data_IF_649453396215
#
_entry.id   IF_649453396215
#
_cell.length_a   1.000
_cell.length_b   1.000
_cell.length_c   1.000
_cell.angle_alpha   90.00
_cell.angle_beta   90.00
_cell.angle_gamma   90.00
#
_symmetry.space_group_name_H-M   'P 1'
#
loop_
_entity.id
_entity.type
_entity.pdbx_description
1 polymer ?
#
# COMPACT_ATOMS: atom_id res chain seq x y z
N UNK A 1 -8.75 -9.75 -1.91
CA UNK A 1 -8.60 -8.68 -2.94
C UNK A 1 -8.33 -7.59 -2.28
N UNK A 2 -8.14 -6.33 -3.28
CA UNK A 2 -7.05 -5.17 -2.83
C UNK A 2 -8.33 -4.22 -2.29
N UNK A 3 -8.03 -3.76 -0.96
CA UNK A 3 -9.23 -2.44 -0.66
C UNK A 3 -8.03 -1.20 -0.93
N UNK A 4 -8.75 0.03 -1.00
CA UNK A 4 -8.36 1.32 0.01
C UNK A 4 -8.95 1.85 0.84
N UNK A 5 -8.62 2.64 2.34
CA UNK A 5 -9.06 2.59 3.23
C UNK A 5 -10.24 3.38 3.06
N UNK A 6 -9.82 4.42 2.50
CA UNK A 6 -10.80 5.65 2.19
C UNK A 6 -12.10 5.36 1.37
N UNK A 7 -12.24 4.02 0.98
CA UNK A 7 -13.63 3.45 0.40
C UNK A 7 -14.46 2.98 1.28
N UNK A 8 -14.11 2.71 2.28
CA UNK A 8 -14.82 2.18 3.87
C UNK A 8 -15.49 3.12 4.12
N UNK A 9 -16.62 3.90 3.53
CA UNK A 9 -17.32 5.16 4.13
C UNK A 9 -18.32 4.61 5.06
N UNK A 10 -18.61 5.74 5.61
CA UNK A 10 -18.97 5.83 7.28
C UNK A 10 -20.58 4.84 6.64
N UNK A 11 -20.64 3.82 7.93
CA UNK A 11 -22.12 2.84 7.50
C UNK A 11 -22.01 1.34 6.41
N UNK A 12 -20.57 1.28 5.74
CA UNK A 12 -20.35 0.62 4.83
C UNK A 12 -20.05 -0.69 5.57
N UNK A 13 -20.99 -1.75 5.54
CA UNK A 13 -20.61 -2.91 5.93
C UNK A 13 -19.22 -3.60 6.00
N UNK A 14 -18.61 -4.41 7.49
CA UNK A 14 -17.07 -4.89 6.89
C UNK A 14 -17.23 -6.27 7.88
N UNK A 15 -18.44 -6.91 8.37
CA UNK A 15 -18.52 -7.87 8.70
C UNK A 15 -18.28 -8.94 8.26
N UNK A 16 -18.26 -9.02 6.49
CA UNK A 16 -17.50 -9.73 5.58
C UNK A 16 -15.71 -9.72 5.56
N UNK A 17 -15.28 -9.08 6.36
CA UNK A 17 -14.07 -9.22 6.38
C UNK A 17 -13.68 -9.73 8.01
N UNK A 18 -14.67 -9.74 8.69
CA UNK A 18 -14.04 -10.68 9.81
C UNK A 18 -13.82 -12.07 9.98
N UNK A 19 -14.24 -12.95 9.05
CA UNK A 19 -13.69 -14.10 8.43
C UNK A 19 -12.46 -14.32 7.35
N UNK A 20 -11.56 -13.04 6.92
CA UNK A 20 -10.88 -12.85 6.42
C UNK A 20 -9.21 -12.28 6.74
N UNK A 21 -8.43 -13.02 5.98
CA UNK A 21 -6.72 -12.91 6.38
C UNK A 21 -6.85 -11.30 6.41
N UNK A 22 -7.10 -10.57 7.59
CA UNK A 22 -6.68 -8.93 6.72
C UNK A 22 -4.92 -8.26 6.43
N UNK A 23 -4.49 -8.37 5.74
CA UNK A 23 -3.11 -7.66 6.00
C UNK A 23 -3.27 -5.99 4.93
N UNK A 24 -2.39 -5.73 5.98
CA UNK A 24 -2.24 -3.82 6.15
C UNK A 24 -0.83 -3.61 5.11
N UNK A 25 -0.71 -3.28 3.89
CA UNK A 25 0.30 -2.49 3.27
C UNK A 25 0.12 -1.32 3.41
N UNK A 26 1.61 -0.82 3.94
CA UNK A 26 1.34 0.74 3.97
C UNK A 26 2.67 1.11 3.60
N UNK A 27 3.02 2.52 3.46
CA UNK A 27 3.60 3.44 2.49
C UNK A 27 4.41 4.57 2.84
N UNK A 28 5.85 5.56 2.88
CA UNK A 28 5.99 5.97 3.63
C UNK A 28 5.03 7.74 2.90
N UNK A 29 4.78 8.51 3.63
CA UNK A 29 4.08 9.56 3.18
C UNK A 29 4.21 10.21 1.81
N UNK A 30 5.55 10.87 2.59
CA UNK A 30 6.38 11.60 1.09
C UNK A 30 6.40 11.06 0.05
N UNK A 31 6.34 9.70 -0.22
CA UNK A 31 6.61 8.55 -1.75
C UNK A 31 4.38 8.82 -1.92
N UNK A 32 4.13 8.63 -0.98
CA UNK A 32 2.73 8.74 -1.88
C UNK A 32 2.37 9.94 -1.99
N UNK A 33 2.21 11.33 -1.54
CA UNK A 33 2.11 12.37 -1.71
C UNK A 33 2.93 13.06 -3.35
N UNK A 34 4.15 12.60 -3.07
CA UNK A 34 4.71 13.11 -4.52
C UNK A 34 4.48 11.86 -5.55
N UNK A 35 4.05 10.90 -5.72
CA UNK A 35 3.81 10.14 -6.79
C UNK A 35 1.95 10.29 -6.99
N UNK A 36 1.06 11.09 -6.28
CA UNK A 36 -0.25 11.42 -6.02
C UNK A 36 -0.07 12.89 -6.94
N UNK A 37 0.75 13.82 -6.57
CA UNK A 37 1.34 15.11 -6.82
C UNK A 37 1.78 15.05 -8.53
N UNK A 38 2.29 14.17 -9.26
CA UNK A 38 2.52 13.85 -10.46
C UNK A 38 1.62 13.08 -11.16
N UNK A 39 0.41 13.06 -10.96
CA UNK A 39 -0.78 12.78 -11.59
C UNK A 39 -2.23 13.16 -11.13
N UNK A 40 -2.35 14.11 -10.38
CA UNK A 40 -3.54 14.77 -9.81
C UNK A 40 -3.16 16.35 -9.05
N UNK A 41 -3.58 17.11 -9.02
CA UNK A 41 -3.30 18.46 -8.46
C UNK A 41 -4.09 18.02 -7.29
N UNK A 42 -3.20 18.13 -5.98
CA UNK A 42 -3.42 18.70 -4.87
C UNK A 42 -4.66 17.74 -3.68
N UNK A 43 -3.58 16.52 -3.29
CA UNK A 43 -4.54 15.56 -2.75
C UNK A 43 -4.61 16.33 -1.23
N UNK A 44 -6.11 15.45 -0.53
CA UNK A 44 -5.98 15.75 0.57
C UNK A 44 -5.69 14.97 1.92
N UNK A 45 -5.67 14.87 3.21
CA UNK A 45 -5.45 13.74 3.74
C UNK A 45 -6.13 12.93 3.73
N UNK A 46 -7.36 12.74 3.42
CA UNK A 46 -8.38 12.25 3.15
C UNK A 46 -8.64 10.90 1.98
N UNK A 47 -7.56 11.61 0.69
CA UNK A 47 -7.53 11.14 -0.54
C UNK A 47 -6.46 9.89 -0.15
N UNK A 48 -5.27 10.34 0.75
CA UNK A 48 -4.64 9.36 0.90
C UNK A 48 -4.54 8.56 2.20
N UNK A 49 -5.48 8.75 3.14
CA UNK A 49 -6.59 7.68 3.21
C UNK A 49 -5.25 7.48 5.03
N UNK A 50 -4.62 7.66 5.52
CA UNK A 50 -3.91 7.11 6.07
C UNK A 50 -4.44 7.36 7.89
N UNK A 51 -5.67 8.23 8.32
CA UNK A 51 -6.67 8.36 8.85
C UNK A 51 -7.41 6.93 9.62
N UNK A 52 -7.90 6.80 7.74
CA UNK A 52 -8.81 5.76 8.10
C UNK A 52 -8.07 4.23 7.66
N UNK A 53 -6.98 4.48 7.58
CA UNK A 53 -6.04 2.55 7.71
C UNK A 53 -6.18 2.84 8.64
N UNK A 54 -5.23 3.56 10.09
CA UNK A 54 -5.49 3.33 11.44
C UNK A 54 -6.36 2.32 11.52
N UNK A 55 -7.80 3.42 11.78
CA UNK A 55 -9.13 2.97 12.11
C UNK A 55 -9.43 0.82 11.48
N UNK A 56 -9.13 1.24 10.24
CA UNK A 56 -9.68 0.02 9.69
C UNK A 56 -8.46 -0.68 10.39
N UNK A 57 -7.34 -1.00 10.93
CA UNK A 57 -6.24 -1.77 11.34
C UNK A 57 -7.01 -2.22 12.81
N UNK A 58 -7.49 -1.31 13.37
CA UNK A 58 -8.00 -1.12 14.66
C UNK A 58 -9.24 -1.98 14.62
N UNK A 59 -10.00 -2.42 13.42
CA UNK A 59 -11.32 -3.03 13.56
C UNK A 59 -10.92 -4.23 13.20
N UNK A 60 -10.34 -4.54 11.98
CA UNK A 60 -9.79 -5.49 11.82
C UNK A 60 -8.23 -5.48 11.49
N UNK A 61 -7.36 -6.49 12.94
CA UNK A 61 -6.47 -6.57 13.11
C UNK A 61 -5.23 -7.42 11.79
N UNK A 62 -3.90 -7.53 11.64
CA UNK A 62 -3.49 -8.53 11.21
C UNK A 62 -1.71 -7.91 10.71
N UNK A 63 -1.27 -8.63 9.73
CA UNK A 63 0.37 -8.53 9.55
C UNK A 63 0.60 -7.26 8.75
N UNK A 64 1.33 -5.99 9.43
CA UNK A 64 1.07 -5.06 8.36
C UNK A 64 2.34 -5.06 7.80
N UNK A 65 2.76 -4.78 6.58
CA UNK A 65 4.16 -4.95 5.54
C UNK A 65 4.41 -3.23 4.71
N UNK A 66 5.63 -2.47 4.89
CA UNK A 66 6.23 -1.49 4.81
C UNK A 66 6.27 -2.02 3.10
N UNK A 67 6.16 -1.19 2.25
CA UNK A 67 6.50 -1.28 0.96
C UNK A 67 7.83 -1.45 0.22
N UNK A 68 8.46 -0.52 0.89
CA UNK A 68 10.00 -0.60 1.14
C UNK A 68 10.43 -1.74 1.72
N UNK A 69 10.18 -2.61 2.92
CA UNK A 69 10.75 -3.42 3.25
C UNK A 69 10.46 -4.57 2.03
N UNK A 70 9.15 -4.77 1.21
CA UNK A 70 8.95 -5.69 0.42
C UNK A 70 10.11 -5.05 -0.75
N UNK A 71 10.19 -3.47 -1.56
CA UNK A 71 11.26 -3.45 -2.38
C UNK A 71 12.86 -3.82 -2.24
N UNK A 72 13.33 -3.93 -0.48
CA UNK A 72 14.36 -3.92 -0.45
C UNK A 72 14.87 -5.66 -0.39
N UNK A 73 13.61 -6.61 -0.09
CA UNK A 73 13.95 -7.92 -0.20
C UNK A 73 12.77 -8.61 -0.27
N UNK A 74 12.21 -8.61 -1.62
CA UNK A 74 10.83 -9.19 -2.05
C UNK A 74 10.39 -10.42 -1.39
N UNK A 75 11.72 -11.31 -1.71
CA UNK A 75 11.54 -12.84 -1.61
C UNK A 75 11.45 -12.79 0.26
N UNK A 76 12.47 -12.53 1.30
CA UNK A 76 12.01 -12.41 2.30
C UNK A 76 10.88 -12.00 3.02
N UNK A 77 10.39 -10.85 2.47
CA UNK A 77 9.03 -10.38 3.54
C UNK A 77 8.14 -11.22 2.31
N UNK A 78 7.65 -11.62 1.16
CA UNK A 78 6.73 -12.61 0.95
C UNK A 78 6.80 -13.88 1.91
N UNK A 79 7.70 -14.20 1.70
CA UNK A 79 8.43 -15.82 2.81
C UNK A 79 7.66 -15.41 4.19
N UNK A 80 7.82 -14.25 5.26
CA UNK A 80 7.30 -14.17 6.24
C UNK A 80 6.20 -13.68 6.32
N UNK A 81 5.18 -13.39 4.77
CA UNK A 81 4.00 -13.36 5.15
C UNK A 81 3.06 -14.29 4.92
N UNK A 82 3.49 -15.21 4.29
CA UNK A 82 2.99 -16.62 3.84
C UNK A 82 2.68 -17.35 5.66
N UNK A 83 4.45 -17.43 5.53
CA UNK A 83 4.50 -18.09 6.52
C UNK A 83 3.35 -18.16 8.27
N UNK A 84 3.22 -16.26 8.36
CA UNK A 84 2.35 -16.16 9.03
C UNK A 84 0.73 -15.90 8.77
N UNK A 85 -0.09 -16.05 7.50
CA UNK A 85 -1.16 -16.23 7.02
C UNK A 85 -1.14 -17.71 6.36
N UNK A 86 -0.74 -18.39 6.59
CA UNK A 86 -0.65 -19.86 6.21
C UNK A 86 -0.77 -20.56 4.70
N UNK A 87 0.06 -19.63 4.13
CA UNK A 87 0.43 -19.95 2.68
C UNK A 87 1.79 -20.56 2.51
N UNK A 88 1.58 -21.23 1.35
CA UNK A 88 3.27 -21.52 0.93
C UNK A 88 3.44 -20.65 0.40
N UNK A 89 4.83 -20.25 0.33
CA UNK A 89 5.38 -19.43 -0.91
C UNK A 89 5.93 -20.38 -2.07
N UNK A 90 5.60 -18.91 -3.36
CA UNK A 90 5.79 -19.82 -4.01
C UNK A 90 6.87 -19.08 -5.11
N UNK A 91 7.90 -19.27 -5.97
CA UNK A 91 9.11 -18.37 -6.47
C UNK A 91 8.35 -17.35 -7.59
N UNK A 92 6.91 -17.63 -8.00
CA UNK A 92 6.19 -17.64 -9.18
C UNK A 92 5.93 -16.01 -8.79
N UNK A 93 5.67 -16.08 -7.12
CA UNK A 93 5.45 -14.58 -6.60
C UNK A 93 5.99 -13.53 -6.53
N UNK A 94 7.24 -14.28 -7.56
CA UNK A 94 8.46 -12.74 -7.48
C UNK A 94 8.91 -12.15 -9.25
N UNK A 95 7.72 -12.89 -10.02
CA UNK A 95 8.02 -12.61 -11.25
C UNK A 95 6.79 -12.98 -12.03
N UNK A 96 6.13 -12.15 -13.27
CA UNK A 96 4.82 -11.83 -13.84
C UNK A 96 5.11 -11.95 -15.33
N UNK A 97 4.21 -11.98 -16.28
CA UNK A 97 4.68 -11.42 -17.62
C UNK A 97 4.20 -10.14 -17.51
N UNK A 98 4.68 -9.10 -17.81
CA UNK A 98 4.17 -7.65 -18.84
C UNK A 98 3.31 -7.80 -19.43
N UNK A 99 2.73 -7.15 -19.45
CA UNK A 99 1.40 -6.40 -20.18
C UNK A 99 0.12 -6.65 -19.37
N UNK A 100 -1.29 -5.76 -19.74
CA UNK A 100 -2.21 -5.67 -19.07
C UNK A 100 -2.93 -6.69 -19.19
N UNK A 101 -4.05 -6.88 -17.80
CA UNK A 101 -4.43 -8.03 -17.27
C UNK A 101 -5.99 -8.14 -18.04
N UNK A 102 -7.18 -8.98 -18.32
CA UNK A 102 -8.21 -8.93 -18.69
C UNK A 102 -8.90 -8.38 -17.84
N UNK A 103 -8.59 -8.62 -16.80
CA UNK A 103 -9.20 -8.30 -15.40
C UNK A 103 -9.08 -6.88 -15.22
N UNK A 104 -8.37 -5.95 -15.73
CA UNK A 104 -7.39 -4.66 -15.56
C UNK A 104 -9.26 -3.38 -15.46
N UNK A 105 -9.48 -2.61 -14.41
CA UNK A 105 -10.45 -1.96 -14.49
C UNK A 105 -10.69 -0.60 -15.37
N UNK A 106 -11.08 -0.01 -15.46
CA UNK A 106 -11.26 1.37 -16.06
C UNK A 106 -10.46 2.40 -15.47
N UNK A 107 -9.42 2.13 -14.61
CA UNK A 107 -8.65 2.99 -13.86
C UNK A 107 -7.08 2.86 -14.51
N UNK A 108 -7.04 1.23 -15.21
CA UNK A 108 -5.50 0.71 -15.79
C UNK A 108 -5.07 1.58 -16.62
N UNK A 109 -5.56 2.79 -17.66
CA UNK A 109 -5.11 3.45 -18.51
C UNK A 109 -4.64 4.52 -17.78
N UNK A 110 -4.55 4.42 -16.70
CA UNK A 110 -4.10 6.28 -15.62
C UNK A 110 -3.70 5.49 -14.61
N UNK A 111 -3.18 4.83 -14.36
CA UNK A 111 -2.86 4.44 -12.64
C UNK A 111 -1.59 3.17 -13.50
N UNK A 112 -1.68 2.26 -14.39
CA UNK A 112 -1.25 0.97 -14.23
C UNK A 112 -0.02 0.69 -15.12
N UNK A 113 0.26 2.15 -16.12
CA UNK A 113 1.45 1.65 -17.03
C UNK A 113 2.83 1.21 -16.63
N UNK A 114 3.24 1.85 -15.27
CA UNK A 114 4.54 0.89 -15.00
C UNK A 114 4.50 -0.70 -14.75
N UNK A 115 3.22 -0.75 -14.12
CA UNK A 115 3.04 -2.17 -13.29
C UNK A 115 3.19 -3.38 -14.97
N UNK A 116 2.58 -2.33 -15.59
CA UNK A 116 2.00 -3.24 -17.13
C UNK A 116 3.07 -3.31 -17.91
N UNK A 117 4.52 -2.65 -17.64
CA UNK A 117 5.74 -2.58 -17.50
C UNK A 117 6.94 -3.55 -17.04
N UNK A 118 6.21 -3.95 -16.17
CA UNK A 118 6.84 -4.75 -15.16
C UNK A 118 7.12 -6.29 -14.60
N UNK A 119 8.01 -7.11 -14.86
CA UNK A 119 7.80 -8.26 -14.70
C UNK A 119 8.23 -9.12 -13.60
N UNK A 120 8.24 -7.85 -12.35
CA UNK A 120 8.46 -8.39 -11.05
C UNK A 120 8.73 -6.69 -9.96
N UNK A 121 9.91 -7.48 -8.52
CA UNK A 121 9.04 -5.91 -7.85
C UNK A 121 10.88 -5.22 -8.51
N UNK A 122 10.23 -4.05 -8.30
CA UNK A 122 11.60 -2.89 -8.34
C UNK A 122 12.52 -2.80 -7.42
N UNK A 123 13.56 -2.68 -7.64
CA UNK A 123 14.44 -2.84 -6.67
C UNK A 123 14.29 -1.91 -5.33
N UNK A 124 15.42 -1.91 -4.52
CA UNK A 124 15.09 -0.64 -2.96
C UNK A 124 14.81 0.46 -4.11
N UNK A 125 13.67 1.23 -2.98
CA UNK A 125 13.60 2.62 -3.59
C UNK A 125 14.87 3.71 -3.29
N UNK A 126 14.78 4.71 -3.61
CA UNK A 126 15.56 5.90 -3.51
C UNK A 126 15.50 6.61 -2.29
N UNK A 127 15.89 7.79 -2.20
CA UNK A 127 15.92 8.80 -0.86
C UNK A 127 14.14 9.12 -0.74
N UNK A 128 13.93 9.35 -0.07
CA UNK A 128 12.58 10.16 0.25
C UNK A 128 12.41 11.70 -0.30
N UNK A 129 11.56 11.69 -0.76
CA UNK A 129 11.03 12.54 -1.76
C UNK A 129 11.00 13.92 -1.01
N UNK A 130 11.77 15.48 -1.12
CA UNK A 130 11.63 16.18 -0.67
C UNK A 130 10.47 17.18 -0.68
N UNK A 131 9.33 17.27 -0.14
CA UNK A 131 8.09 17.96 -0.15
C UNK A 131 8.07 19.33 0.36
N UNK A 132 7.88 20.26 -0.05
CA UNK A 132 7.61 21.69 0.14
C UNK A 132 6.34 22.29 0.52
N UNK A 133 5.61 23.61 1.12
CA UNK A 133 4.33 23.82 0.94
C UNK A 133 3.27 23.08 1.33
N UNK A 134 2.14 22.70 0.80
CA UNK A 134 1.05 22.41 0.42
C UNK A 134 1.37 20.66 1.04
N UNK A 135 2.34 20.33 0.35
CA UNK A 135 2.69 18.81 -0.12
C UNK A 135 3.31 18.61 1.30
N UNK A 136 4.41 19.14 1.34
CA UNK A 136 4.83 18.96 2.87
C UNK A 136 3.90 18.85 4.39
N UNK A 137 3.30 19.71 4.05
CA UNK A 137 2.34 19.80 5.36
C UNK A 137 1.69 18.86 5.79
N UNK A 138 1.06 18.08 4.13
CA UNK A 138 0.06 17.18 4.09
C UNK A 138 1.00 15.64 4.40
N UNK A 139 2.02 15.52 4.57
CA UNK A 139 3.06 14.87 4.66
C UNK A 139 3.08 14.96 6.23
N UNK A 140 3.38 15.74 6.42
CA UNK A 140 3.37 15.99 8.41
C UNK A 140 2.46 15.50 9.03
N UNK A 141 0.99 16.13 8.19
CA UNK A 141 -0.83 15.35 8.78
C UNK A 141 -0.74 13.78 8.54
N UNK A 142 0.17 13.12 7.77
CA UNK A 142 -0.04 11.80 7.61
C UNK A 142 0.83 11.30 7.98
N UNK A 143 2.18 11.36 8.73
CA UNK A 143 3.70 11.00 9.57
C UNK A 143 2.64 10.03 10.89
N UNK A 144 2.29 10.77 11.73
CA UNK A 144 1.92 10.20 12.53
C UNK A 144 0.87 9.23 12.59
N UNK A 145 0.24 8.73 11.29
CA UNK A 145 -0.77 7.98 11.13
C UNK A 145 0.17 6.61 10.79
N UNK A 146 1.00 6.60 10.00
CA UNK A 146 1.88 5.57 9.32
C UNK A 146 3.05 5.76 10.14
N UNK A 147 3.66 6.37 11.09
CA UNK A 147 4.71 5.69 12.07
C UNK A 147 3.60 5.06 13.02
N UNK A 148 2.73 5.06 13.57
CA UNK A 148 1.41 3.99 14.41
C UNK A 148 1.76 2.49 13.88
N UNK A 149 1.34 2.68 12.59
CA UNK A 149 1.23 1.89 11.87
C UNK A 149 2.49 0.94 11.52
N UNK A 150 3.86 1.40 11.07
CA UNK A 150 5.21 1.39 10.88
C UNK A 150 5.62 0.62 12.09
N UNK A 151 5.34 0.41 13.36
CA UNK A 151 5.97 0.31 14.25
C UNK A 151 5.53 -1.21 14.68
N UNK A 152 4.34 -1.45 14.30
CA UNK A 152 3.62 -2.52 14.52
C UNK A 152 4.11 -3.86 12.86
N UNK A 153 5.06 -3.48 11.98
CA UNK A 153 5.23 -3.68 10.85
C UNK A 153 6.13 -5.12 11.25
N UNK A 154 6.05 -6.31 9.61
CA UNK A 154 6.84 -7.13 9.98
C UNK A 154 8.29 -6.56 9.78
N UNK A 155 9.08 -6.82 10.49
CA UNK A 155 11.13 -6.53 10.06
C UNK A 155 11.19 -7.67 9.05
#
# INVERSE_FOLDING_TARGET
MKLMPFHMVDGFPLDWADDCVNVHLIRHPARVVASYAAKRENPSLRDIGYSEHVALYQRLPGPILDSEDIRNDPERMLRKLCGIIGLEFDQRMLNWPEGPKPFDGAWAPHWYGTVHRSTGFAGPEGPLPDLSGELGELVEKALPHYEALAEQRLG
#
